data_IF_546915266072
#
_entry.id   IF_546915266072
#
_cell.length_a   1.000
_cell.length_b   1.000
_cell.length_c   1.000
_cell.angle_alpha   90.00
_cell.angle_beta   90.00
_cell.angle_gamma   90.00
#
_symmetry.space_group_name_H-M   'P 1'
#
loop_
_entity.id
_entity.type
_entity.pdbx_description
1 polymer ?
#
# COMPACT_ATOMS: atom_id res chain seq x y z
N UNK A 1 17.06 -28.09 -10.76
CA UNK A 1 16.15 -26.70 -10.44
C UNK A 1 14.52 -28.12 -10.51
N UNK A 2 14.24 -28.18 -8.94
CA UNK A 2 12.73 -28.37 -8.64
C UNK A 2 12.10 -27.56 -9.38
N UNK A 3 11.05 -27.96 -10.38
CA UNK A 3 9.78 -27.13 -11.01
C UNK A 3 9.01 -26.51 -9.34
N UNK A 4 9.64 -25.48 -9.21
CA UNK A 4 8.40 -23.97 -8.62
C UNK A 4 6.94 -23.99 -9.30
N UNK A 5 5.99 -24.94 -8.88
CA UNK A 5 4.53 -25.36 -10.00
C UNK A 5 4.17 -23.38 -9.81
N UNK A 6 4.07 -22.97 -8.97
CA UNK A 6 3.51 -21.65 -8.94
C UNK A 6 4.37 -20.83 -7.91
N UNK A 7 4.63 -19.63 -9.07
CA UNK A 7 5.32 -18.16 -8.69
C UNK A 7 4.94 -17.47 -7.28
N UNK A 8 5.07 -16.48 -6.41
CA UNK A 8 4.80 -15.84 -5.49
C UNK A 8 3.37 -15.23 -6.03
N UNK A 9 3.86 -14.58 -6.81
CA UNK A 9 2.78 -13.76 -7.11
C UNK A 9 1.37 -14.35 -7.81
N UNK A 10 1.75 -15.69 -8.46
CA UNK A 10 0.15 -17.04 -8.38
C UNK A 10 -0.01 -17.20 -7.82
N UNK A 11 0.50 -17.59 -6.32
CA UNK A 11 -0.12 -17.91 -4.93
C UNK A 11 -0.72 -16.68 -4.52
N UNK A 12 -0.12 -15.84 -4.92
CA UNK A 12 -1.25 -14.65 -4.05
C UNK A 12 -2.17 -14.31 -4.75
N UNK A 13 -1.98 -14.06 -6.39
CA UNK A 13 -3.45 -14.03 -6.93
C UNK A 13 -4.34 -15.21 -6.79
N UNK A 14 -4.23 -16.33 -6.49
CA UNK A 14 -5.31 -17.26 -6.44
C UNK A 14 -5.28 -17.15 -4.79
N UNK A 15 -5.19 -16.69 -4.05
CA UNK A 15 -5.66 -15.99 -2.30
C UNK A 15 -6.60 -15.15 -2.50
N UNK A 16 -6.37 -14.18 -3.50
CA UNK A 16 -7.44 -12.60 -3.79
C UNK A 16 -8.57 -13.37 -4.33
N UNK A 17 -8.51 -14.52 -4.78
CA UNK A 17 -9.88 -15.20 -5.42
C UNK A 17 -10.94 -15.07 -4.08
N UNK A 18 -10.64 -15.35 -3.04
CA UNK A 18 -11.27 -15.75 -1.84
C UNK A 18 -12.81 -14.93 -2.03
N UNK A 19 -13.62 -15.54 -1.26
CA UNK A 19 -14.91 -14.52 -0.88
C UNK A 19 -14.42 -13.53 0.24
N UNK A 20 -15.32 -12.32 -0.06
CA UNK A 20 -14.67 -11.53 1.00
C UNK A 20 -16.28 -11.12 2.45
N UNK A 21 -16.29 -11.54 3.18
CA UNK A 21 -16.95 -11.47 4.44
C UNK A 21 -17.63 -10.13 4.61
N UNK A 22 -19.26 -10.01 5.14
CA UNK A 22 -19.64 -9.11 5.32
C UNK A 22 -19.01 -7.95 6.38
N UNK A 23 -18.14 -9.11 7.57
CA UNK A 23 -17.29 -8.21 8.80
C UNK A 23 -16.49 -7.44 8.50
N UNK A 24 -15.64 -8.57 7.26
CA UNK A 24 -14.35 -7.61 6.61
C UNK A 24 -14.92 -6.08 5.76
N UNK A 25 -15.91 -6.19 4.97
CA UNK A 25 -16.24 -5.33 4.60
C UNK A 25 -16.63 -3.76 5.44
N UNK A 26 -17.13 -4.22 6.50
CA UNK A 26 -17.03 -3.38 7.46
C UNK A 26 -15.70 -2.67 7.94
N UNK A 27 -15.00 -3.71 8.31
CA UNK A 27 -13.74 -2.75 8.95
C UNK A 27 -13.25 -2.32 7.35
N UNK A 28 -12.98 -2.44 6.18
CA UNK A 28 -12.42 -2.14 5.10
C UNK A 28 -13.39 -0.50 4.62
N UNK A 29 -14.69 -0.60 5.09
CA UNK A 29 -15.46 0.63 5.17
C UNK A 29 -14.72 2.00 6.44
N UNK A 30 -14.58 1.59 7.56
CA UNK A 30 -13.44 2.31 8.40
C UNK A 30 -12.19 2.43 7.81
N UNK A 31 -11.39 1.55 7.26
CA UNK A 31 -10.37 1.87 6.58
C UNK A 31 -10.91 3.37 5.79
N UNK A 32 -11.53 2.97 4.95
CA UNK A 32 -11.41 3.69 3.61
C UNK A 32 -12.24 5.43 4.37
N UNK A 33 -13.30 5.52 5.16
CA UNK A 33 -13.36 6.67 5.54
C UNK A 33 -12.61 7.38 6.96
N UNK A 34 -11.38 6.42 7.40
CA UNK A 34 -9.94 7.14 8.05
C UNK A 34 -9.24 7.85 7.12
N UNK A 35 -9.01 7.09 6.11
CA UNK A 35 -7.89 7.35 4.79
C UNK A 35 -8.56 9.13 4.34
N UNK A 36 -10.59 9.01 3.57
CA UNK A 36 -11.08 9.83 3.42
C UNK A 36 -10.51 11.66 4.25
N UNK A 37 -10.76 11.05 5.83
CA UNK A 37 -10.81 11.80 6.83
C UNK A 37 -9.09 12.93 6.56
N UNK A 38 -7.87 11.83 6.60
CA UNK A 38 -6.94 12.34 6.19
C UNK A 38 -6.90 12.97 4.49
N UNK A 39 -7.44 12.93 3.69
CA UNK A 39 -7.69 13.75 2.69
C UNK A 39 -7.75 15.20 3.25
N UNK A 40 -9.05 14.96 3.47
CA UNK A 40 -9.80 16.21 4.01
C UNK A 40 -9.29 17.00 4.90
N UNK A 41 -8.50 16.88 6.05
CA UNK A 41 -7.48 17.42 7.00
C UNK A 41 -5.64 17.75 6.12
N UNK A 42 -5.68 16.93 5.28
CA UNK A 42 -4.67 16.90 4.52
C UNK A 42 -4.44 18.37 3.10
N UNK A 43 -5.73 18.78 2.96
CA UNK A 43 -6.10 20.11 1.89
C UNK A 43 -5.43 21.44 3.04
N UNK A 44 -5.08 21.64 3.80
CA UNK A 44 -4.52 22.59 4.26
C UNK A 44 -2.93 22.64 4.26
N UNK A 45 -2.47 21.62 4.18
CA UNK A 45 -1.19 21.51 4.15
C UNK A 45 -0.14 22.34 2.86
N UNK A 46 0.69 22.13 2.81
CA UNK A 46 1.79 23.28 2.09
C UNK A 46 1.75 22.32 0.68
N UNK A 47 2.05 21.02 1.14
CA UNK A 47 1.63 19.84 -0.24
C UNK A 47 0.33 20.35 -1.03
N UNK A 48 -0.98 20.63 -0.45
CA UNK A 48 -2.33 21.10 -1.23
C UNK A 48 -1.90 22.03 -2.06
N UNK A 49 -1.11 23.09 -1.04
CA UNK A 49 -1.20 24.43 -1.72
C UNK A 49 -0.21 23.90 -3.20
N UNK A 50 1.04 23.25 -3.15
CA UNK A 50 1.87 23.46 -4.02
C UNK A 50 1.08 22.52 -5.41
N UNK A 51 0.73 21.65 -5.00
CA UNK A 51 -0.32 20.80 -5.74
C UNK A 51 -1.34 21.61 -6.67
N UNK A 52 -2.18 22.70 -5.99
CA UNK A 52 -2.84 23.06 -6.30
C UNK A 52 -2.61 24.13 -7.86
N UNK A 53 -0.96 24.72 -7.42
CA UNK A 53 -0.70 25.78 -8.55
C UNK A 53 -0.25 24.40 -10.18
N UNK A 54 0.14 23.11 -10.19
CA UNK A 54 0.53 22.37 -10.73
C UNK A 54 -0.52 22.66 -11.71
N UNK A 55 -1.96 22.63 -11.86
CA UNK A 55 -3.00 22.23 -12.84
C UNK A 55 -2.57 21.22 -13.75
N UNK A 56 -1.68 20.15 -13.62
CA UNK A 56 -1.98 18.94 -13.99
C UNK A 56 -1.94 17.78 -13.68
N UNK A 57 -1.64 18.16 -11.98
CA UNK A 57 -2.02 16.77 -11.21
C UNK A 57 -3.67 16.08 -11.18
N UNK A 58 -3.78 15.24 -11.09
CA UNK A 58 -5.43 14.25 -11.26
C UNK A 58 -6.03 14.19 -9.92
N UNK A 59 -7.15 14.12 -9.49
CA UNK A 59 -7.83 14.41 -8.38
C UNK A 59 -7.13 12.94 -7.36
N UNK A 60 -7.31 12.10 -8.11
CA UNK A 60 -6.53 10.88 -7.29
C UNK A 60 -5.43 11.32 -7.29
N UNK A 61 -4.39 11.43 -7.77
CA UNK A 61 -2.65 11.59 -7.25
C UNK A 61 -2.64 12.93 -6.38
N UNK A 62 -3.28 13.55 -5.88
CA UNK A 62 -3.48 14.52 -5.05
C UNK A 62 -4.18 13.93 -3.87
N UNK A 63 -5.30 13.25 -3.71
CA UNK A 63 -5.57 12.35 -2.92
C UNK A 63 -4.95 11.75 -2.22
N UNK A 64 -3.69 10.82 -2.94
CA UNK A 64 -2.78 9.87 -2.69
C UNK A 64 -1.36 10.98 -1.65
N UNK A 65 -1.08 11.80 -2.30
CA UNK A 65 -0.51 12.87 -1.31
C UNK A 65 -1.15 12.97 -0.31
N UNK A 66 -2.37 13.84 -0.58
CA UNK A 66 -2.82 14.38 0.59
C UNK A 66 -3.16 13.36 1.87
N UNK A 67 -3.09 12.26 1.24
CA UNK A 67 -3.54 11.17 2.11
C UNK A 67 -3.18 9.81 3.14
N UNK A 68 -1.43 11.15 3.16
CA UNK A 68 -0.70 10.10 3.84
C UNK A 68 0.00 12.10 4.76
N UNK A 69 0.09 13.08 4.28
CA UNK A 69 1.26 14.36 4.68
C UNK A 69 0.82 14.56 6.25
N UNK A 70 -0.42 14.31 6.45
CA UNK A 70 -0.59 14.82 8.44
C UNK A 70 0.11 12.93 9.22
N UNK A 71 0.50 12.36 8.13
CA UNK A 71 1.10 10.68 9.26
C UNK A 71 0.14 10.58 10.53
N UNK A 72 -1.21 10.57 9.66
CA UNK A 72 -2.65 9.73 10.67
C UNK A 72 -3.04 8.56 10.00
N UNK A 73 -2.63 8.88 8.69
CA UNK A 73 -3.05 7.22 7.67
C UNK A 73 -2.93 6.02 8.35
N UNK A 74 -3.40 4.79 8.12
CA UNK A 74 -3.54 3.95 8.88
C UNK A 74 -2.49 3.12 8.55
N UNK A 75 -1.51 2.29 9.64
CA UNK A 75 -0.20 1.51 9.27
C UNK A 75 -0.57 -0.37 10.00
N UNK A 76 0.27 -0.78 9.31
CA UNK A 76 0.54 -2.24 9.26
C UNK A 76 1.56 -2.36 10.17
N UNK A 77 1.85 -3.07 11.04
CA UNK A 77 2.94 -2.82 11.88
C UNK A 77 4.06 -4.17 11.72
N UNK A 78 3.65 -4.89 11.19
CA UNK A 78 4.86 -5.75 11.08
C UNK A 78 5.42 -5.50 9.72
N UNK A 79 4.46 -5.12 8.67
CA UNK A 79 5.19 -4.72 7.58
C UNK A 79 5.65 -3.36 7.10
N UNK A 80 5.82 -2.67 8.12
CA UNK A 80 6.03 -1.18 7.92
C UNK A 80 5.86 -0.55 6.80
N UNK A 81 4.52 -0.68 6.67
CA UNK A 81 3.81 0.38 5.43
C UNK A 81 2.27 0.90 5.94
N UNK A 82 1.97 2.15 4.89
CA UNK A 82 0.52 2.68 5.17
C UNK A 82 0.07 1.79 3.73
N UNK A 83 -1.36 1.47 3.98
CA UNK A 83 -1.90 0.63 2.71
C UNK A 83 -3.03 2.06 2.16
N UNK A 84 -3.47 2.48 3.03
CA UNK A 84 -4.72 3.42 2.56
C UNK A 84 -4.45 4.53 1.75
N UNK A 85 -3.46 5.31 1.77
CA UNK A 85 -2.82 6.12 0.81
C UNK A 85 -2.58 5.55 -0.77
N UNK A 86 -2.03 4.05 -1.11
CA UNK A 86 -1.84 3.46 -2.10
C UNK A 86 -3.30 2.94 -2.74
N UNK A 87 -3.79 2.26 -2.08
CA UNK A 87 -5.01 0.89 -1.99
C UNK A 87 -6.33 2.40 -2.56
N UNK A 88 -7.07 2.69 -1.08
CA UNK A 88 -7.91 3.79 -1.47
C UNK A 88 -8.03 5.24 -2.93
N UNK A 89 -6.79 5.38 -2.83
CA UNK A 89 -7.45 6.59 -4.76
C UNK A 89 -7.35 5.67 -5.76
N UNK A 90 -6.89 4.78 -5.99
CA UNK A 90 -6.73 3.87 -6.98
C UNK A 90 -7.55 2.87 -7.09
N UNK A 91 -8.51 2.45 -5.91
CA UNK A 91 -9.90 1.98 -5.67
C UNK A 91 -11.01 3.31 -6.50
N UNK A 92 -10.66 4.56 -5.92
CA UNK A 92 -11.51 5.42 -6.73
C UNK A 92 -11.26 6.27 -7.80
N UNK A 93 -10.57 6.05 -8.52
CA UNK A 93 -10.23 6.59 -9.36
C UNK A 93 -10.35 5.67 -11.02
N UNK A 94 -10.63 3.95 -10.46
CA UNK A 94 -10.96 3.41 -11.30
C UNK A 94 -12.52 2.79 -11.44
N UNK A 95 -12.92 3.84 -10.72
CA UNK A 95 -14.32 4.19 -10.77
C UNK A 95 -15.82 2.75 -10.49
N UNK A 96 -16.85 2.73 -11.09
CA UNK A 96 -17.89 2.02 -10.65
C UNK A 96 -18.73 2.35 -9.37
N UNK A 97 -20.16 2.04 -9.65
CA UNK A 97 -20.73 2.62 -8.43
C UNK A 97 -21.45 1.78 -7.26
N UNK A 98 -21.05 0.60 -7.71
CA UNK A 98 -20.72 -0.26 -6.31
C UNK A 98 -20.27 -0.14 -5.28
N UNK A 99 -20.48 0.29 -4.28
CA UNK A 99 -20.16 0.41 -2.51
C UNK A 99 -19.38 -1.39 -2.07
N UNK A 100 -19.88 -2.07 -2.45
CA UNK A 100 -19.33 -3.62 -1.84
C UNK A 100 -18.07 -3.99 -2.85
N UNK A 101 -18.21 -3.75 -4.27
CA UNK A 101 -16.88 -4.05 -5.40
C UNK A 101 -15.93 -2.99 -4.48
N UNK A 102 -16.40 -1.63 -4.35
CA UNK A 102 -14.99 -0.68 -4.21
C UNK A 102 -14.86 -1.36 -3.17
N UNK A 103 -14.97 -1.67 -2.08
CA UNK A 103 -14.49 -2.52 -0.54
C UNK A 103 -13.63 -3.69 -0.62
N UNK A 104 -14.48 -4.64 -1.86
CA UNK A 104 -13.50 -5.75 -1.87
C UNK A 104 -12.23 -5.67 -2.86
N UNK A 105 -12.68 -4.71 -3.86
CA UNK A 105 -10.91 -3.88 -4.52
C UNK A 105 -10.33 -3.44 -3.33
N UNK A 106 -9.97 -2.85 -2.49
CA UNK A 106 -9.58 -2.51 -1.41
C UNK A 106 -9.51 -3.15 -0.72
N UNK A 107 -9.85 -4.07 0.09
CA UNK A 107 -9.57 -5.71 0.78
C UNK A 107 -8.40 -6.52 -0.30
N UNK A 108 -8.67 -6.85 -1.56
CA UNK A 108 -7.35 -7.06 -2.18
C UNK A 108 -6.23 -6.34 -1.88
N UNK A 109 -6.45 -5.33 -2.12
CA UNK A 109 -5.28 -4.31 -2.16
C UNK A 109 -4.55 -4.64 -1.17
N UNK A 110 -5.04 -4.26 -0.17
CA UNK A 110 -4.39 -4.19 1.59
C UNK A 110 -3.86 -5.85 1.61
N UNK A 111 -4.58 -6.89 1.44
CA UNK A 111 -3.96 -8.13 1.51
C UNK A 111 -2.90 -8.23 0.30
N UNK A 112 -2.76 -7.86 -0.85
CA UNK A 112 -1.39 -8.11 -1.38
C UNK A 112 -0.33 -7.04 -1.03
N UNK A 113 -0.44 -5.57 -0.69
CA UNK A 113 0.30 -5.13 -0.29
C UNK A 113 1.07 -5.45 0.91
N UNK A 114 0.25 -5.62 2.25
CA UNK A 114 0.60 -5.80 3.38
C UNK A 114 1.44 -7.57 3.22
N UNK A 115 1.14 -8.48 2.56
CA UNK A 115 1.53 -9.86 2.09
C UNK A 115 2.82 -9.69 1.64
N UNK A 116 3.18 -8.71 0.33
CA UNK A 116 4.53 -8.43 0.01
C UNK A 116 5.31 -7.74 0.87
N UNK A 117 5.08 -6.34 1.74
CA UNK A 117 5.77 -5.82 2.44
C UNK A 117 5.74 -6.06 3.66
N UNK A 118 5.79 -7.93 4.01
CA UNK A 118 5.96 -8.84 5.47
C UNK A 118 7.20 -9.31 5.06
N UNK A 119 7.18 -9.68 3.18
CA UNK A 119 8.38 -10.55 3.02
C UNK A 119 10.03 -9.94 3.13
N UNK A 120 9.65 -8.11 2.87
CA UNK A 120 10.93 -7.69 2.60
C UNK A 120 11.73 -7.62 4.27
N UNK A 121 12.59 -7.66 3.56
CA UNK A 121 13.76 -7.69 5.10
C UNK A 121 14.87 -6.54 5.47
N UNK A 122 15.10 -6.30 6.56
CA UNK A 122 15.65 -5.00 6.87
C UNK A 122 16.96 -4.29 6.39
N UNK A 123 18.08 -5.09 5.23
CA UNK A 123 17.80 -4.53 4.16
C UNK A 123 17.62 -3.63 2.99
N UNK A 124 15.73 -4.39 2.82
CA UNK A 124 15.33 -3.27 1.83
C UNK A 124 14.67 -2.44 2.72
N UNK A 125 14.56 -2.04 3.97
CA UNK A 125 13.96 -1.38 4.86
C UNK A 125 14.86 -0.09 4.78
N UNK A 126 16.18 -0.40 4.94
CA UNK A 126 17.15 0.23 5.13
C UNK A 126 17.73 1.26 4.00
N UNK A 127 17.10 0.72 2.80
CA UNK A 127 16.93 1.88 1.51
C UNK A 127 16.14 2.14 0.81
N UNK A 128 14.83 1.41 1.39
CA UNK A 128 13.80 1.45 0.33
C UNK A 128 12.26 1.88 1.28
N UNK A 129 11.75 2.29 0.48
CA UNK A 129 10.59 2.96 1.19
C UNK A 129 9.19 1.80 1.25
N UNK A 130 9.05 0.85 2.55
CA UNK A 130 8.14 -0.42 2.11
C UNK A 130 7.04 0.20 1.75
N UNK A 131 6.59 1.34 1.69
CA UNK A 131 4.86 1.89 1.15
C UNK A 131 5.49 1.58 -0.32
N UNK A 132 6.41 2.31 -0.35
CA UNK A 132 6.27 2.96 -1.85
C UNK A 132 6.76 1.55 -2.63
N UNK A 133 7.51 0.40 -2.17
CA UNK A 133 7.50 -0.79 -2.83
C UNK A 133 6.43 -1.35 -3.08
N UNK A 134 5.75 -2.19 -1.66
CA UNK A 134 4.53 -3.09 -1.79
C UNK A 134 3.69 -2.18 -2.33
N UNK A 135 3.32 -1.03 -2.12
CA UNK A 135 2.03 0.00 -2.90
C UNK A 135 1.87 -0.18 -4.22
N UNK A 136 2.83 -0.15 -4.87
CA UNK A 136 2.17 -0.28 -6.52
C UNK A 136 1.99 -1.71 -6.87
N UNK A 137 2.16 -2.76 -5.75
CA UNK A 137 1.34 -4.58 -5.77
C UNK A 137 0.26 -4.19 -5.61
N UNK A 138 -0.13 -3.55 -4.06
CA UNK A 138 -0.98 -3.39 -3.74
C UNK A 138 -1.93 -1.92 -4.46
N UNK A 139 -2.41 -1.00 -5.33
CA UNK A 139 -2.71 -0.60 -6.17
C UNK A 139 -2.70 -1.57 -7.18
N UNK A 140 -2.19 -2.41 -7.73
CA UNK A 140 -2.35 -3.12 -8.68
C UNK A 140 -3.44 -4.07 -9.05
N UNK A 141 -3.29 -5.23 -7.90
CA UNK A 141 -4.70 -5.99 -7.11
C UNK A 141 -5.96 -4.99 -6.84
N UNK A 142 -6.27 -3.66 -6.22
CA UNK A 142 -6.92 -2.74 -6.14
C UNK A 142 -7.71 -2.63 -7.68
N UNK A 143 -6.77 -2.20 -8.52
CA UNK A 143 -7.39 -1.55 -9.96
C UNK A 143 -7.42 -3.32 -10.85
N UNK A 144 -7.03 -4.24 -10.47
CA UNK A 144 -7.51 -5.58 -11.06
C UNK A 144 -8.63 -5.65 -10.65
N UNK A 145 -9.02 -5.53 -9.54
CA UNK A 145 -9.70 -6.24 -8.88
C UNK A 145 -11.27 -5.46 -9.34
N UNK A 146 -10.83 -3.98 -9.47
CA UNK A 146 -12.29 -3.41 -10.43
C UNK A 146 -12.06 -2.98 -11.42
N UNK A 147 -11.48 -3.78 -12.04
CA UNK A 147 -11.35 -4.07 -13.73
C UNK A 147 -11.99 -5.89 -13.95
N UNK A 148 -12.18 -6.35 -12.98
CA UNK A 148 -12.59 -8.09 -12.81
C UNK A 148 -11.85 -8.45 -14.01
N UNK A 149 -10.15 -8.03 -13.37
CA UNK A 149 -9.14 -8.95 -14.30
C UNK A 149 -9.06 -10.75 -13.97
N UNK A 150 -9.22 -11.47 -14.60
CA UNK A 150 -8.61 -12.97 -14.58
C UNK A 150 -7.39 -13.11 -13.65
N UNK A 151 -7.19 -13.93 -13.28
CA UNK A 151 -6.21 -14.27 -12.23
C UNK A 151 -4.66 -14.66 -13.79
N UNK A 152 -4.65 -14.65 -14.53
CA UNK A 152 -3.52 -14.65 -15.41
C UNK A 152 -3.04 -12.94 -15.75
N UNK A 153 -4.19 -12.14 -15.86
CA UNK A 153 -4.16 -10.63 -15.96
C UNK A 153 -3.70 -10.14 -14.60
N UNK A 154 -4.06 -10.46 -13.68
CA UNK A 154 -4.03 -10.17 -12.02
C UNK A 154 -2.09 -10.33 -11.95
N UNK A 155 -1.95 -11.91 -12.33
CA UNK A 155 -0.25 -12.30 -12.24
C UNK A 155 0.18 -10.86 -12.72
N UNK A 156 0.10 -10.74 -14.58
CA UNK A 156 0.52 -9.92 -15.27
C UNK A 156 0.84 -8.50 -14.68
N UNK A 157 -0.41 -8.11 -13.94
CA UNK A 157 -0.49 -6.77 -13.20
C UNK A 157 0.85 -6.76 -12.07
N UNK A 158 0.58 -7.52 -11.15
CA UNK A 158 1.29 -7.70 -10.24
C UNK A 158 3.14 -7.64 -10.69
N UNK A 159 3.42 -8.02 -11.83
CA UNK A 159 4.68 -8.43 -12.49
C UNK A 159 4.99 -7.10 -13.33
N UNK A 160 4.50 -6.62 -13.38
CA UNK A 160 4.44 -5.08 -14.31
C UNK A 160 4.83 -4.02 -13.34
N UNK A 161 3.93 -4.23 -12.22
CA UNK A 161 3.75 -3.22 -10.82
C UNK A 161 5.19 -3.38 -10.40
N UNK A 162 5.59 -4.39 -10.13
CA UNK A 162 6.72 -4.99 -9.44
C UNK A 162 8.16 -4.49 -10.34
N UNK A 163 7.95 -4.58 -11.46
CA UNK A 163 9.23 -4.00 -12.70
C UNK A 163 9.69 -2.87 -12.76
N UNK A 164 8.64 -1.64 -11.70
CA UNK A 164 9.25 -0.55 -11.94
C UNK A 164 9.09 0.02 -10.49
N UNK A 165 9.17 -0.82 -9.38
CA UNK A 165 8.37 -0.28 -7.90
C UNK A 165 9.65 0.33 -7.61
N UNK A 166 9.30 1.12 -6.25
CA UNK A 166 11.02 1.66 -5.22
C UNK A 166 10.26 2.88 -5.25
N UNK A 167 11.27 3.30 -4.27
CA UNK A 167 10.94 4.55 -3.33
C UNK A 167 12.45 4.61 -2.51
N UNK A 168 13.21 5.50 -2.68
CA UNK A 168 14.32 5.56 -1.82
C UNK A 168 14.45 6.50 -0.67
N UNK A 169 15.21 6.11 0.67
CA UNK A 169 14.97 6.49 2.16
C UNK A 169 15.60 7.86 1.90
N UNK A 170 16.56 8.79 0.78
CA UNK A 170 17.33 9.39 0.57
C UNK A 170 16.65 10.37 1.62
N UNK A 171 15.55 10.84 1.44
CA UNK A 171 14.65 12.25 1.90
C UNK A 171 14.27 11.51 2.87
N UNK A 172 14.82 10.87 4.24
CA UNK A 172 14.81 10.85 5.45
C UNK A 172 16.34 12.25 5.69
N UNK A 173 16.96 12.33 5.20
CA UNK A 173 18.02 12.92 5.83
C UNK A 173 18.22 14.61 5.05
N UNK A 174 16.92 14.75 4.52
CA UNK A 174 16.75 15.91 4.11
C UNK A 174 15.54 16.63 4.18
N UNK A 175 15.21 17.53 4.02
CA UNK A 175 13.72 18.75 4.43
C UNK A 175 12.91 18.60 3.10
N UNK A 176 12.62 17.80 2.91
CA UNK A 176 11.70 17.38 1.23
C UNK A 176 10.74 16.99 1.52
N UNK A 177 9.58 16.96 0.89
CA UNK A 177 7.98 16.53 0.36
C UNK A 177 8.06 15.09 -0.05
N UNK A 178 9.26 14.88 -0.59
CA UNK A 178 9.21 13.27 -1.60
C UNK A 178 8.29 11.66 -0.93
N UNK A 179 8.51 12.09 0.32
CA UNK A 179 7.65 10.55 1.07
C UNK A 179 6.33 10.46 0.46
N UNK A 180 5.38 11.96 0.38
CA UNK A 180 3.69 11.50 -0.36
C UNK A 180 3.93 11.13 -2.12
N UNK A 181 5.26 11.72 -2.61
CA UNK A 181 5.54 11.45 -4.23
C UNK A 181 5.66 9.97 -4.21
N UNK A 182 6.09 8.80 -3.26
CA UNK A 182 6.44 7.27 -3.25
C UNK A 182 4.88 6.96 -3.12
N UNK A 183 4.03 7.53 -2.59
CA UNK A 183 2.40 6.74 -2.46
C UNK A 183 1.79 6.82 -3.63
N UNK A 184 2.05 8.67 -4.12
CA UNK A 184 1.08 8.89 -5.23
C UNK A 184 1.58 7.99 -6.98
N UNK A 185 3.28 8.03 -6.56
CA UNK A 185 3.47 7.25 -7.93
C UNK A 185 3.68 5.62 -7.87
N UNK A 186 3.17 5.25 -6.21
CA UNK A 186 2.80 3.42 -5.90
C UNK A 186 1.01 3.24 -6.73
N UNK A 187 0.41 4.22 -6.41
CA UNK A 187 -0.66 4.34 -7.06
C UNK A 187 -0.87 4.14 -8.62
N UNK A 188 0.10 5.29 -9.43
CA UNK A 188 -0.41 5.56 -11.08
C UNK A 188 0.15 4.24 -11.62
N UNK A 189 1.35 3.81 -10.91
CA UNK A 189 2.37 2.12 -11.24
C UNK A 189 1.39 1.29 -11.23
N UNK A 190 0.77 1.08 -9.93
CA UNK A 190 -0.10 -0.26 -9.81
C UNK A 190 -1.60 -0.04 -10.78
N UNK A 191 -1.93 1.22 -11.00
CA UNK A 191 -3.17 1.66 -11.92
C UNK A 191 -2.71 1.07 -13.37
N UNK A 192 -1.63 1.76 -13.79
CA UNK A 192 -0.95 1.57 -15.52
C UNK A 192 -0.31 -0.04 -15.45
N UNK A 193 -0.32 -0.52 -14.15
CA UNK A 193 0.02 -1.58 -14.86
C UNK A 193 -0.67 -2.89 -14.46
N UNK A 194 -2.64 -2.80 -14.04
CA UNK A 194 -3.38 -3.49 -14.02
C UNK A 194 -4.09 -3.07 -15.74
N UNK A 195 -4.70 -1.44 -16.03
CA UNK A 195 -4.97 -1.43 -17.14
C UNK A 195 -4.04 -2.05 -18.87
N UNK A 196 -2.81 -2.34 -18.49
CA UNK A 196 -2.52 -2.95 -19.58
C UNK A 196 -2.46 -4.40 -19.53
N UNK A 197 -1.85 -5.22 -18.04
CA UNK A 197 -2.32 -6.50 -18.20
C UNK A 197 -3.31 -7.14 -18.28
N UNK A 198 -4.97 -6.23 -18.50
CA UNK A 198 -6.02 -6.04 -18.80
C UNK A 198 -6.24 -5.73 -20.43
N UNK A 199 -5.18 -5.44 -20.92
CA UNK A 199 -5.40 -4.81 -22.39
C UNK A 199 -4.20 -5.93 -22.56
N UNK A 200 -3.80 -7.14 -22.08
CA UNK A 200 -3.47 -8.44 -22.89
C UNK A 200 -1.94 -8.21 -22.90
N UNK A 201 -0.85 -7.21 -22.49
CA UNK A 201 0.16 -6.78 -21.68
C UNK A 201 0.66 -7.77 -20.80
N UNK A 202 1.28 -8.79 -20.64
CA UNK A 202 2.46 -9.78 -19.97
C UNK A 202 3.31 -8.97 -18.73
N UNK A 203 3.34 -9.04 -17.53
CA UNK A 203 4.50 -8.95 -16.75
C UNK A 203 5.26 -10.59 -15.91
N UNK A 204 6.46 -10.33 -15.62
CA UNK A 204 7.33 -11.49 -15.03
C UNK A 204 6.84 -12.03 -13.75
N UNK A 205 6.23 -13.55 -13.78
CA UNK A 205 5.86 -13.83 -12.95
C UNK A 205 6.53 -14.62 -11.90
N UNK A 206 7.76 -14.22 -11.78
CA UNK A 206 8.93 -14.52 -11.14
C UNK A 206 9.59 -13.21 -10.70
N UNK A 207 8.43 -12.07 -10.97
CA UNK A 207 8.92 -10.62 -10.31
C UNK A 207 9.27 -10.42 -8.80
N UNK A 208 9.02 -11.46 -7.89
CA UNK A 208 9.74 -11.23 -6.70
C UNK A 208 10.80 -12.28 -6.16
N UNK A 209 10.80 -13.42 -6.43
CA UNK A 209 11.98 -14.26 -6.41
C UNK A 209 12.64 -14.94 -6.97
N UNK A 210 12.37 -14.53 -8.51
CA UNK A 210 13.51 -14.63 -9.65
C UNK A 210 14.63 -14.22 -9.85
N UNK A 211 16.13 -14.79 -10.42
CA UNK A 211 17.08 -14.62 -10.43
C UNK A 211 17.30 -13.15 -10.37
N UNK A 212 16.67 -12.30 -11.06
CA UNK A 212 17.05 -10.53 -11.19
C UNK A 212 15.34 -10.07 -10.42
N UNK A 213 14.95 -10.88 -9.76
CA UNK A 213 13.51 -10.54 -8.86
C UNK A 213 13.97 -9.58 -7.65
N UNK A 214 12.88 -9.01 -7.43
CA UNK A 214 13.08 -7.72 -6.38
C UNK A 214 13.72 -7.99 -4.93
N UNK A 215 13.51 -9.34 -4.41
CA UNK A 215 14.32 -9.79 -3.36
C UNK A 215 15.44 -9.82 -3.66
N UNK A 216 15.97 -10.41 -5.23
CA UNK A 216 17.60 -10.68 -5.38
C UNK A 216 18.41 -9.31 -5.46
N UNK A 217 17.48 -8.20 -5.82
CA UNK A 217 18.10 -6.64 -5.95
C UNK A 217 18.22 -6.33 -4.54
N UNK A 218 17.33 -6.40 -3.94
CA UNK A 218 17.01 -5.53 -2.57
C UNK A 218 16.95 -6.10 -1.15
N UNK A 219 17.03 -7.46 -0.83
CA UNK A 219 16.97 -8.44 0.23
C UNK A 219 18.15 -9.03 0.53
N UNK A 220 18.45 -9.32 1.39
CA UNK A 220 19.89 -10.24 1.90
C UNK A 220 19.10 -11.50 2.25
N UNK A 221 17.83 -11.77 2.91
CA UNK A 221 17.40 -12.30 3.69
C UNK A 221 15.64 -13.02 3.91
N UNK A 222 14.95 -12.53 2.23
CA UNK A 222 13.35 -12.39 2.12
C UNK A 222 12.32 -13.27 3.23
N UNK A 223 11.59 -12.66 3.74
CA UNK A 223 10.84 -13.23 4.59
C UNK A 223 9.57 -14.46 3.81
N UNK A 224 9.08 -15.67 4.47
CA UNK A 224 8.63 -16.53 3.76
C UNK A 224 7.27 -15.77 3.13
N UNK A 225 6.36 -16.12 1.95
CA UNK A 225 5.03 -15.84 1.93
C UNK A 225 3.93 -16.50 3.24
N UNK A 226 3.58 -15.60 3.67
CA UNK A 226 2.45 -16.25 4.95
C UNK A 226 1.14 -16.07 4.71
N UNK A 227 0.25 -16.79 3.65
CA UNK A 227 -1.05 -16.56 3.67
C UNK A 227 -2.13 -17.16 4.24
N UNK A 228 -2.45 -15.93 5.20
CA UNK A 228 -3.65 -16.57 6.33
C UNK A 228 -4.73 -16.66 6.14
N UNK A 229 -5.77 -17.32 6.63
CA UNK A 229 -7.20 -17.83 6.76
C UNK A 229 -8.06 -15.92 6.72
N UNK A 230 -7.92 -15.45 7.23
CA UNK A 230 -8.22 -14.24 7.59
C UNK A 230 -7.35 -13.27 6.23
N UNK A 231 -8.33 -12.00 6.43
CA UNK A 231 -7.45 -10.74 5.61
C UNK A 231 -7.03 -9.93 6.18
N UNK A 232 -5.85 -8.97 5.64
CA UNK A 232 -4.55 -8.60 6.61
C UNK A 232 -5.16 -6.93 7.14
N UNK A 233 -6.21 -6.75 5.81
CA UNK A 233 -6.97 -5.68 6.57
C UNK A 233 -7.52 -5.72 7.88
N UNK A 234 -7.58 -6.60 8.09
CA UNK A 234 -7.87 -6.84 10.11
C UNK A 234 -6.82 -6.86 11.12
N UNK A 235 -5.35 -6.68 10.45
CA UNK A 235 -4.25 -6.50 11.22
C UNK A 235 -4.36 -5.26 11.22
N UNK A 236 -4.38 -4.19 10.04
CA UNK A 236 -4.10 -2.81 10.24
C UNK A 236 -4.61 -2.08 11.28
N UNK A 237 -4.19 -1.16 11.48
CA UNK A 237 -3.80 -0.03 12.53
C UNK A 237 -4.54 1.29 12.40
N UNK A 238 -5.50 2.05 13.01
CA UNK A 238 -5.51 3.38 13.19
C UNK A 238 -4.64 3.87 14.19
N UNK A 239 -3.92 5.03 13.39
CA UNK A 239 -3.53 6.32 14.27
C UNK A 239 -4.25 7.03 15.46
N UNK A 240 -4.05 7.11 16.14
CA UNK A 240 -4.61 8.25 17.47
C UNK A 240 -3.72 9.68 17.38
N UNK A 241 -2.69 9.39 16.96
CA UNK A 241 -1.87 10.34 16.67
C UNK A 241 -1.04 11.02 15.61
N UNK A 242 -1.33 12.20 14.82
CA UNK A 242 -0.21 12.94 13.65
C UNK A 242 1.26 12.67 13.63
N UNK A 243 1.46 11.37 14.13
CA UNK A 243 3.51 11.01 14.09
C UNK A 243 3.57 9.74 13.33
N UNK A 244 4.86 9.44 13.12
CA UNK A 244 5.24 8.53 12.62
C UNK A 244 5.18 7.53 14.08
N UNK A 245 4.41 6.10 13.69
CA UNK A 245 4.20 5.31 14.09
C UNK A 245 5.12 4.51 15.26
N UNK A 246 6.52 4.97 15.66
CA UNK A 246 7.68 4.59 16.25
C UNK A 246 7.45 5.61 17.38
N UNK A 247 6.79 7.05 17.10
CA UNK A 247 6.68 8.28 18.02
C UNK A 247 5.72 7.86 19.11
N UNK A 248 4.53 6.77 18.35
CA UNK A 248 3.54 6.79 19.64
C UNK A 248 3.79 5.95 20.77
N UNK A 249 4.75 5.15 21.26
CA UNK A 249 5.03 4.54 22.65
C UNK A 249 5.84 5.35 23.29
N UNK A 250 6.41 6.50 22.81
CA UNK A 250 6.93 7.45 23.49
C UNK A 250 5.58 8.41 23.99
N UNK A 251 4.78 9.15 23.02
CA UNK A 251 3.70 9.85 23.41
C UNK A 251 2.70 9.36 24.60
N UNK A 252 2.51 7.60 24.09
CA UNK A 252 1.51 7.26 25.77
C UNK A 252 2.47 7.18 26.68
N UNK A 253 3.88 6.86 26.93
CA UNK A 253 4.31 6.71 27.75
C UNK A 253 4.57 8.61 28.52
N UNK A 254 4.52 9.52 27.91
CA UNK A 254 4.62 10.64 28.42
C UNK A 254 3.18 11.29 29.00
N UNK A 255 2.00 10.55 28.19
CA UNK A 255 0.98 11.40 28.49
C UNK A 255 1.01 10.46 29.76
N UNK A 256 0.76 9.05 30.26
CA UNK A 256 0.66 8.11 30.87
C UNK A 256 1.96 8.95 32.19
N UNK A 257 2.60 9.67 32.13
CA UNK A 257 3.41 9.75 33.47
C UNK A 257 2.59 11.66 33.66
N UNK A 258 2.20 12.33 32.76
CA UNK A 258 1.29 13.29 33.44
C UNK A 258 0.24 13.53 33.48
N UNK A 259 -0.69 12.41 33.01
CA UNK A 259 -1.87 11.54 34.51
C UNK A 259 -1.26 10.96 35.32
N UNK A 260 0.00 10.79 35.89
CA UNK A 260 -0.08 10.00 37.19
C UNK A 260 1.13 11.17 38.36
N UNK A 261 1.01 12.45 37.42
CA UNK A 261 1.89 13.75 38.32
C UNK A 261 3.19 13.15 38.57
N UNK A 262 3.94 12.30 37.29
CA UNK A 262 4.96 11.88 37.70
C UNK A 262 6.22 12.94 37.41
N UNK A 263 5.65 14.15 37.11
CA UNK A 263 6.27 15.20 36.73
C UNK A 263 6.03 16.36 37.86
N UNK A 264 7.14 16.78 39.27
CA UNK A 264 6.75 17.13 39.90
C UNK A 264 7.93 18.68 39.57
#
# INVERSE_FOLDING_TARGET
>A
MTAIDHSLVERIAQHLQRPIEKIVRTKARLHLLDWLACVAGGRQSDIARSLAKDGLTASADKAAWLGNVLEMDDVHRTAILHPGPAVWPTVLAMGGDALDDALDAGVRGYEAMIGIGAMLDGRHYAFWHNTATAGSFGAAAAAASRLDANEAQLVSALGLAGSVTGGLWQMRHEPVMAKQWHLAHAMMTGMAAARHAVAGVTGPRFILEGPQGLFAATCDAPKPLMLAEGWRIDEDSFKPWGACRHAHPAIDAMLRAIQNDLFD
#
